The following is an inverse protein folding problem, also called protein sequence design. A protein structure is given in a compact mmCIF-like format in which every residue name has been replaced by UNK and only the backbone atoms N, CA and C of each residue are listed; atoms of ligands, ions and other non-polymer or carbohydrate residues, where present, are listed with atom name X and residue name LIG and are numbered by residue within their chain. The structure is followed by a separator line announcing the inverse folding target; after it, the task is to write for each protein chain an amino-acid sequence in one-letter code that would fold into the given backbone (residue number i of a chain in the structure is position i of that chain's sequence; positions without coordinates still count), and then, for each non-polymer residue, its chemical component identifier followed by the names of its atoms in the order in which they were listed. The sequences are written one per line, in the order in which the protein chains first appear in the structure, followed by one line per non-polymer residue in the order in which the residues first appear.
data_IF_969861339896
#
_entry.id   IF_969861339896
#
_cell.length_a   1.000
_cell.length_b   1.000
_cell.length_c   1.000
_cell.angle_alpha   90.00
_cell.angle_beta   90.00
_cell.angle_gamma   90.00
#
_symmetry.space_group_name_H-M   'P 1'
#
loop_
_entity.id
_entity.type
_entity.pdbx_description
1 polymer ?
#
# COMPACT_ATOMS: atom_id res chain seq x y z
N UNK A 1 -30.57 -24.16 17.86
CA UNK A 1 -30.69 -22.76 17.32
C UNK A 1 -29.89 -22.18 19.07
N UNK A 2 -28.73 -21.42 19.24
CA UNK A 2 -28.31 -20.37 19.93
C UNK A 2 -29.31 -19.02 19.83
N UNK A 3 -29.45 -18.34 20.63
CA UNK A 3 -30.15 -16.98 21.03
C UNK A 3 -29.42 -16.15 20.22
N UNK A 4 -30.05 -15.22 19.70
CA UNK A 4 -29.33 -13.93 19.37
C UNK A 4 -28.29 -13.16 20.71
N UNK A 5 -28.83 -13.57 21.50
CA UNK A 5 -27.98 -12.93 23.09
C UNK A 5 -26.53 -13.57 23.03
N UNK A 6 -26.94 -15.46 23.01
CA UNK A 6 -25.47 -16.17 23.15
C UNK A 6 -24.84 -15.53 21.68
N UNK A 7 -25.10 -15.48 20.79
CA UNK A 7 -24.29 -14.95 19.55
C UNK A 7 -23.63 -13.76 19.82
N UNK A 8 -24.55 -12.89 20.34
CA UNK A 8 -24.28 -11.26 20.63
C UNK A 8 -22.45 -11.10 21.93
N UNK A 9 -23.06 -12.29 22.63
CA UNK A 9 -22.14 -12.14 24.19
C UNK A 9 -20.92 -12.86 23.91
N UNK A 10 -20.82 -13.70 22.65
CA UNK A 10 -19.70 -14.45 22.03
C UNK A 10 -18.81 -13.99 21.31
N UNK A 11 -19.28 -12.87 20.62
CA UNK A 11 -19.04 -12.17 19.33
C UNK A 11 -18.58 -10.87 18.72
N UNK A 12 -19.06 -10.06 20.32
CA UNK A 12 -18.92 -8.81 20.44
C UNK A 12 -17.71 -8.22 20.32
N UNK A 13 -16.57 -8.59 20.98
CA UNK A 13 -15.53 -8.32 21.04
C UNK A 13 -14.77 -8.54 19.85
N UNK A 14 -15.25 -9.49 18.86
CA UNK A 14 -14.88 -9.67 17.01
C UNK A 14 -15.46 -8.63 16.90
N UNK A 15 -16.67 -8.50 16.76
CA UNK A 15 -17.46 -7.00 15.70
C UNK A 15 -16.81 -5.71 16.14
N UNK A 16 -16.09 -5.74 17.41
CA UNK A 16 -15.76 -4.36 17.65
C UNK A 16 -14.43 -4.44 16.94
N UNK A 17 -13.93 -5.19 16.77
CA UNK A 17 -12.48 -5.09 16.23
C UNK A 17 -12.22 -4.97 14.85
N UNK A 18 -13.81 -6.11 14.08
CA UNK A 18 -13.54 -5.86 12.73
C UNK A 18 -14.60 -4.55 12.51
N UNK A 19 -15.00 -4.03 13.04
CA UNK A 19 -15.46 -2.41 12.90
C UNK A 19 -14.20 -1.63 12.97
N UNK A 20 -13.25 -1.68 13.45
CA UNK A 20 -12.43 -0.95 13.93
C UNK A 20 -11.49 -0.84 12.56
N UNK A 21 -11.15 -2.53 12.36
CA UNK A 21 -10.09 -2.70 10.68
C UNK A 21 -10.96 -1.46 9.64
N UNK A 22 -12.17 -1.83 9.72
CA UNK A 22 -13.04 -0.75 8.33
C UNK A 22 -12.76 0.36 8.52
N UNK A 23 -12.54 1.06 10.24
CA UNK A 23 -11.84 2.52 10.20
C UNK A 23 -10.41 2.50 10.33
N UNK A 24 -9.78 1.41 9.92
CA UNK A 24 -7.97 1.89 9.94
C UNK A 24 -7.77 2.12 8.58
N UNK A 25 -6.68 2.81 8.34
CA UNK A 25 -5.85 3.11 7.54
C UNK A 25 -5.36 1.81 6.77
N UNK A 26 -5.15 1.86 5.60
CA UNK A 26 -4.52 0.79 4.29
C UNK A 26 -3.37 0.13 5.01
N UNK A 27 -2.78 0.36 6.37
CA UNK A 27 -1.23 0.50 6.22
C UNK A 27 -0.91 -1.26 6.85
N UNK A 28 -2.34 -2.12 7.33
CA UNK A 28 -2.14 -3.24 7.88
C UNK A 28 -3.36 -4.30 7.34
N UNK A 29 -3.29 -4.25 6.29
CA UNK A 29 -4.17 -5.02 4.98
C UNK A 29 -3.36 -6.55 5.14
N UNK A 30 -2.38 -6.70 5.30
CA UNK A 30 -1.79 -7.95 6.04
C UNK A 30 -2.57 -8.69 7.01
N UNK A 31 -3.00 -7.98 8.29
CA UNK A 31 -3.04 -8.47 9.48
C UNK A 31 -4.54 -8.50 9.43
N UNK A 32 -5.44 -7.96 8.85
CA UNK A 32 -7.00 -8.23 8.40
C UNK A 32 -7.60 -9.08 7.75
N UNK A 33 -6.79 -10.00 6.86
CA UNK A 33 -7.31 -11.11 6.74
C UNK A 33 -8.32 -11.77 6.78
N UNK A 34 -9.66 -12.18 6.76
CA UNK A 34 -10.87 -12.98 7.49
C UNK A 34 -11.13 -12.34 8.43
N UNK A 35 -10.82 -11.04 9.14
CA UNK A 35 -11.01 -10.66 10.53
C UNK A 35 -12.53 -9.23 10.37
N UNK A 36 -12.53 -9.31 8.61
CA UNK A 36 -13.92 -8.80 8.63
C UNK A 36 -15.67 -9.91 8.86
N UNK A 37 -14.95 -11.37 8.77
CA UNK A 37 -16.26 -12.20 9.15
C UNK A 37 -16.87 -12.32 10.08
N UNK A 38 -16.77 -11.65 11.04
CA UNK A 38 -17.51 -11.01 12.29
C UNK A 38 -18.37 -10.08 12.42
N UNK A 39 -18.00 -8.96 11.67
CA UNK A 39 -18.98 -7.88 11.13
C UNK A 39 -20.03 -8.64 9.89
N UNK A 40 -19.48 -9.46 8.61
CA UNK A 40 -20.25 -9.56 8.08
C UNK A 40 -21.42 -10.66 8.67
N UNK A 41 -21.08 -11.40 9.32
CA UNK A 41 -22.00 -12.66 10.54
C UNK A 41 -23.06 -11.42 11.03
N UNK A 42 -22.60 -10.54 12.10
CA UNK A 42 -23.58 -9.76 12.55
C UNK A 42 -24.54 -8.78 11.54
N UNK A 43 -23.88 -8.29 10.67
CA UNK A 43 -25.12 -7.62 9.89
C UNK A 43 -25.89 -9.05 8.94
N UNK A 44 -25.29 -10.40 8.64
CA UNK A 44 -26.60 -11.53 8.86
C UNK A 44 -27.55 -11.63 10.04
N UNK A 45 -27.04 -11.80 11.02
CA UNK A 45 -27.59 -12.00 12.16
C UNK A 45 -29.17 -10.83 12.65
N UNK A 46 -28.48 -8.95 12.23
CA UNK A 46 -29.38 -8.11 12.55
C UNK A 46 -30.22 -8.21 11.43
N UNK A 47 -30.12 -8.91 10.15
CA UNK A 47 -30.94 -9.01 8.93
C UNK A 47 -32.04 -10.14 9.14
N UNK A 48 -31.63 -10.68 9.99
CA UNK A 48 -32.77 -11.93 9.51
C UNK A 48 -33.80 -11.55 11.52
N UNK A 49 -33.25 -10.74 12.08
CA UNK A 49 -33.79 -10.40 13.64
C UNK A 49 -34.55 -9.16 13.30
N UNK A 50 -34.19 -7.78 12.68
CA UNK A 50 -35.16 -7.11 11.68
C UNK A 50 -35.91 -7.50 11.13
N UNK A 51 -36.46 -8.82 10.42
CA UNK A 51 -37.78 -9.55 10.02
C UNK A 51 -38.74 -9.62 10.94
N UNK A 52 -38.15 -10.75 11.93
CA UNK A 52 -38.18 -11.56 12.64
C UNK A 52 -39.30 -11.28 13.98
N UNK A 53 -38.28 -9.85 14.66
CA UNK A 53 -38.74 -8.86 15.58
C UNK A 53 -37.93 -7.94 15.95
N UNK A 54 -38.56 -6.97 15.19
CA UNK A 54 -38.09 -5.52 14.98
C UNK A 54 -37.99 -4.69 16.47
N UNK A 55 -38.96 -4.86 17.27
CA UNK A 55 -38.92 -3.99 18.58
C UNK A 55 -37.98 -4.80 19.50
N UNK A 56 -37.71 -5.49 19.41
CA UNK A 56 -36.64 -7.01 20.12
C UNK A 56 -35.52 -6.19 20.93
N UNK A 57 -35.03 -6.19 21.83
CA UNK A 57 -33.70 -5.74 22.16
C UNK A 57 -32.33 -6.29 21.69
N UNK A 58 -32.48 -7.33 21.04
CA UNK A 58 -31.67 -7.64 20.57
C UNK A 58 -31.36 -7.07 19.05
N UNK A 59 -32.58 -7.05 18.34
CA UNK A 59 -33.17 -6.39 17.35
C UNK A 59 -32.00 -4.97 17.65
N UNK A 60 -32.16 -4.22 18.19
CA UNK A 60 -31.84 -2.88 19.03
C UNK A 60 -30.53 -2.88 18.99
N UNK A 61 -30.06 -3.98 19.52
CA UNK A 61 -28.91 -4.03 19.62
C UNK A 61 -27.60 -3.71 18.52
N UNK A 62 -28.32 -5.00 17.36
CA UNK A 62 -27.84 -5.52 16.42
C UNK A 62 -28.13 -4.10 14.87
N UNK A 63 -29.42 -3.55 15.68
CA UNK A 63 -29.50 -1.91 14.54
C UNK A 63 -28.11 -1.08 15.32
N UNK A 64 -28.07 -0.77 16.34
CA UNK A 64 -27.05 0.20 17.33
C UNK A 64 -25.36 -0.75 16.53
N UNK A 65 -25.01 -1.42 16.02
CA UNK A 65 -23.80 -2.31 15.66
C UNK A 65 -23.87 -1.91 14.31
N UNK A 66 -24.86 -1.81 13.67
CA UNK A 66 -24.88 -1.45 12.31
C UNK A 66 -24.61 0.24 12.05
N UNK A 67 -25.14 0.94 12.91
CA UNK A 67 -25.28 2.08 13.00
C UNK A 67 -23.56 2.27 13.13
N UNK A 68 -23.07 2.05 14.17
CA UNK A 68 -21.03 2.22 14.26
C UNK A 68 -20.69 1.36 12.97
N UNK A 69 -21.04 0.52 12.28
CA UNK A 69 -20.42 0.25 10.82
C UNK A 69 -21.02 1.41 9.88
N UNK A 70 -21.80 1.46 10.01
CA UNK A 70 -22.14 2.72 9.24
C UNK A 70 -21.26 4.22 9.50
N UNK A 71 -21.18 4.21 10.57
CA UNK A 71 -20.59 5.54 10.81
C UNK A 71 -18.64 5.39 10.31
N UNK A 72 -18.32 4.06 10.53
CA UNK A 72 -17.17 3.82 10.04
C UNK A 72 -16.71 4.01 8.81
N UNK A 73 -18.52 3.45 8.00
CA UNK A 73 -18.55 3.70 6.48
C UNK A 73 -18.97 5.14 6.20
N UNK A 74 -19.13 6.35 7.16
CA UNK A 74 -19.13 7.53 6.71
C UNK A 74 -18.24 8.62 5.88
N UNK A 75 -17.98 8.74 5.32
CA UNK A 75 -16.97 9.77 3.76
C UNK A 75 -17.04 8.53 3.33
N UNK A 76 -17.64 7.65 2.98
CA UNK A 76 -17.33 6.26 1.73
C UNK A 76 -17.75 7.19 0.13
N UNK A 77 -18.97 7.90 0.87
CA UNK A 77 -19.21 8.55 -1.15
C UNK A 77 -17.97 9.16 -1.40
N UNK A 78 -17.19 10.29 -0.14
CA UNK A 78 -16.14 11.22 -1.44
C UNK A 78 -14.59 10.33 -1.23
N UNK A 79 -14.81 9.02 -0.69
CA UNK A 79 -13.47 8.49 -1.11
C UNK A 79 -13.95 7.01 -2.10
N UNK A 80 -15.12 6.67 -1.87
CA UNK A 80 -15.15 5.94 -3.13
C UNK A 80 -15.29 6.90 -4.70
N UNK A 81 -15.29 8.05 -4.67
CA UNK A 81 -15.67 9.09 -5.71
C UNK A 81 -14.09 9.26 -6.63
N UNK A 82 -13.36 8.62 -5.31
CA UNK A 82 -12.14 9.04 -6.32
C UNK A 82 -11.83 7.61 -6.06
N UNK A 83 -12.31 5.84 -6.07
CA UNK A 83 -12.16 4.87 -6.63
C UNK A 83 -12.49 5.19 -8.13
N UNK A 84 -13.81 5.65 -8.38
CA UNK A 84 -14.37 5.97 -9.85
C UNK A 84 -13.32 6.70 -10.84
N UNK A 85 -12.37 7.79 -9.99
CA UNK A 85 -11.31 8.54 -10.65
C UNK A 85 -9.87 7.81 -10.80
N UNK A 86 -9.73 6.74 -9.83
CA UNK A 86 -8.73 5.70 -10.04
C UNK A 86 -9.17 4.93 -11.44
N UNK A 87 -10.48 4.10 -11.21
CA UNK A 87 -11.10 3.15 -11.96
C UNK A 87 -11.05 3.79 -13.32
N UNK A 88 -11.18 5.32 -13.72
CA UNK A 88 -11.34 5.81 -14.90
C UNK A 88 -10.02 5.91 -15.46
N UNK A 89 -9.03 6.44 -14.31
CA UNK A 89 -7.41 6.52 -14.55
C UNK A 89 -6.75 5.08 -14.93
N UNK A 90 -7.19 4.68 -14.58
CA UNK A 90 -6.31 3.03 -14.97
C UNK A 90 -7.09 2.58 -16.63
N UNK A 91 -7.64 3.25 -16.94
CA UNK A 91 -8.80 2.89 -18.27
C UNK A 91 -9.34 1.40 -17.69
N UNK A 92 -9.41 1.26 -16.67
CA UNK A 92 -10.51 0.63 -15.93
C UNK A 92 -12.53 0.81 -16.74
N UNK A 93 -12.87 -0.20 -17.61
CA UNK A 93 -14.30 0.30 -18.27
C UNK A 93 -14.99 0.81 -17.61
N UNK A 94 -15.73 1.77 -18.26
CA UNK A 94 -16.93 2.57 -17.54
C UNK A 94 -18.00 1.94 -17.00
N UNK A 95 -18.12 0.73 -16.92
CA UNK A 95 -18.67 -0.69 -16.28
C UNK A 95 -18.35 -0.76 -15.25
N UNK A 96 -17.42 -0.78 -14.66
CA UNK A 96 -16.65 -0.47 -13.55
C UNK A 96 -16.96 0.59 -12.49
N UNK A 97 -17.49 1.58 -13.49
CA UNK A 97 -17.75 2.64 -12.42
C UNK A 97 -19.36 3.21 -12.21
N UNK A 98 -19.83 2.38 -12.93
CA UNK A 98 -21.09 2.21 -13.21
C UNK A 98 -22.07 1.55 -12.16
N UNK A 99 -21.39 0.39 -12.33
CA UNK A 99 -21.32 -0.90 -11.23
C UNK A 99 -21.15 -0.66 -9.73
N UNK A 100 -20.45 0.61 -9.64
CA UNK A 100 -19.90 1.02 -8.28
C UNK A 100 -20.73 2.18 -7.41
N UNK A 101 -21.41 2.98 -8.40
CA UNK A 101 -22.53 3.85 -8.16
C UNK A 101 -23.76 3.04 -7.54
N UNK A 102 -23.95 2.33 -8.65
CA UNK A 102 -24.94 1.34 -8.61
C UNK A 102 -25.22 0.54 -6.56
N UNK A 103 -23.81 -0.09 -6.66
CA UNK A 103 -23.93 -0.64 -5.23
C UNK A 103 -24.06 0.17 -4.34
N UNK A 104 -23.58 1.73 -4.37
CA UNK A 104 -23.42 2.34 -3.01
C UNK A 104 -25.14 2.80 -3.25
N UNK A 105 -25.97 2.94 -4.36
CA UNK A 105 -27.42 3.43 -3.98
C UNK A 105 -28.17 2.60 -3.90
N UNK A 106 -27.72 1.13 -4.09
CA UNK A 106 -28.54 0.21 -3.00
C UNK A 106 -28.15 0.05 -1.62
N UNK A 107 -26.99 0.41 -1.15
CA UNK A 107 -26.56 0.27 0.17
C UNK A 107 -27.58 1.85 1.16
N UNK A 108 -27.08 2.31 0.41
CA UNK A 108 -28.09 4.03 0.69
C UNK A 108 -29.51 3.91 1.16
N UNK A 109 -30.22 3.09 -0.06
CA UNK A 109 -31.61 2.79 0.36
C UNK A 109 -32.33 1.88 1.24
N UNK A 110 -30.40 0.72 1.90
CA UNK A 110 -30.98 0.05 2.86
C UNK A 110 -30.84 0.62 3.90
N UNK A 111 -29.71 1.38 4.07
CA UNK A 111 -30.09 2.23 5.09
C UNK A 111 -31.19 3.22 5.46
N UNK A 112 -31.31 3.70 4.46
CA UNK A 112 -32.99 4.56 4.52
C UNK A 112 -34.09 3.86 5.31
N UNK A 113 -34.09 2.11 4.80
CA UNK A 113 -35.13 1.33 4.88
C UNK A 113 -34.38 0.99 6.94
N UNK A 114 -33.08 0.58 7.28
CA UNK A 114 -32.83 0.44 8.36
C UNK A 114 -33.03 1.85 9.10
N UNK A 115 -32.87 2.64 9.05
CA UNK A 115 -33.30 4.01 10.35
C UNK A 115 -34.61 4.69 10.17
N UNK A 116 -35.43 3.74 9.44
CA UNK A 116 -36.88 4.79 9.16
C UNK A 116 -37.63 4.49 10.53
N UNK A 117 -38.59 5.23 10.73
CA UNK A 117 -39.18 5.83 11.81
C UNK A 117 -40.16 4.33 11.26
N UNK A 118 -40.96 4.29 12.64
CA UNK A 118 -42.00 2.51 11.93
C UNK A 118 -43.50 2.80 11.01
N UNK A 119 -43.14 4.34 10.90
CA UNK A 119 -44.81 4.85 10.29
C UNK A 119 -44.35 4.69 8.45
N UNK A 120 -42.83 4.99 8.38
CA UNK A 120 -42.43 4.90 6.92
C UNK A 120 -41.54 3.27 6.69
N UNK A 121 -41.49 2.46 7.67
CA UNK A 121 -40.47 1.24 7.49
C UNK A 121 -41.05 0.46 6.16
N UNK A 122 -42.47 0.07 5.97
CA UNK A 122 -42.66 -0.64 4.90
C UNK A 122 -42.44 0.22 3.42
N UNK A 123 -42.96 1.02 3.38
CA UNK A 123 -42.93 2.32 2.04
C UNK A 123 -41.34 2.17 2.20
N UNK A 124 -40.25 2.32 3.04
CA UNK A 124 -38.82 2.63 2.59
C UNK A 124 -37.73 0.83 1.89
N UNK A 125 -38.94 -0.16 3.10
CA UNK A 125 -38.56 -1.77 2.42
C UNK A 125 -39.25 -1.61 1.24
N UNK A 126 -40.05 -1.38 0.82
CA UNK A 126 -40.52 -1.35 -0.65
C UNK A 126 -39.65 -0.53 -1.62
N UNK A 127 -38.94 0.31 -1.35
CA UNK A 127 -38.54 1.17 -2.48
C UNK A 127 -36.63 0.78 -2.01
N UNK A 128 -36.22 0.26 -1.46
CA UNK A 128 -35.25 -0.55 -1.28
C UNK A 128 -34.88 -1.87 -1.90
N UNK A 129 -36.07 -3.17 -1.90
CA UNK A 129 -36.23 -4.05 -2.80
C UNK A 129 -36.44 -3.71 -3.75
N UNK A 130 -37.44 -2.64 -4.53
CA UNK A 130 -37.79 -2.48 -6.00
C UNK A 130 -36.17 -1.79 -6.63
N UNK A 131 -35.37 -1.01 -5.74
CA UNK A 131 -34.19 -0.24 -6.46
C UNK A 131 -32.92 -1.44 -6.08
N UNK A 132 -32.85 -2.10 -5.66
CA UNK A 132 -31.81 -3.22 -5.75
C UNK A 132 -32.08 -3.77 -6.60
N UNK A 133 -33.61 -4.32 -6.87
CA UNK A 133 -33.93 -5.22 -8.30
C UNK A 133 -33.68 -4.40 -9.57
N UNK A 134 -33.92 -3.44 -9.62
CA UNK A 134 -33.64 -2.24 -11.05
C UNK A 134 -32.33 -1.72 -11.26
N UNK A 135 -31.57 -1.97 -10.53
CA UNK A 135 -29.95 -1.39 -9.92
C UNK A 135 -28.82 -3.15 -10.33
N UNK A 136 -29.16 -3.59 -11.52
CA UNK A 136 -28.53 -5.54 -11.43
C UNK A 136 -28.29 -5.75 -10.58
N UNK A 137 -29.09 -5.88 -9.19
CA UNK A 137 -29.40 -6.84 -8.20
C UNK A 137 -27.83 -7.17 -7.69
N UNK A 138 -27.08 -8.10 -7.36
CA UNK A 138 -26.25 -9.39 -6.65
C UNK A 138 -24.91 -8.86 -8.17
N UNK A 139 -25.50 -8.69 -9.46
CA UNK A 139 -24.64 -8.74 -10.48
C UNK A 139 -23.41 -7.69 -10.46
N UNK A 140 -23.35 -6.69 -9.71
CA UNK A 140 -22.64 -5.60 -9.73
C UNK A 140 -21.24 -6.06 -9.12
N UNK A 141 -22.19 -6.70 -7.26
CA UNK A 141 -20.41 -7.52 -6.64
C UNK A 141 -19.96 -8.79 -7.11
N UNK A 142 -20.63 -9.16 -7.84
CA UNK A 142 -20.02 -10.58 -8.33
C UNK A 142 -19.30 -10.16 -9.57
N UNK A 143 -19.42 -9.24 -10.14
CA UNK A 143 -19.03 -8.78 -11.28
C UNK A 143 -17.52 -8.07 -10.55
N UNK A 144 -17.59 -7.31 -9.81
CA UNK A 144 -16.41 -6.66 -8.68
C UNK A 144 -15.54 -7.79 -8.58
N UNK A 145 -15.64 -8.55 -8.05
CA UNK A 145 -15.17 -9.76 -7.04
C UNK A 145 -14.33 -10.50 -8.71
N UNK A 146 -14.86 -10.62 -9.39
CA UNK A 146 -14.62 -11.39 -10.78
C UNK A 146 -13.39 -10.17 -11.17
N UNK A 147 -13.66 -8.87 -11.26
CA UNK A 147 -12.95 -7.68 -12.01
C UNK A 147 -11.76 -7.81 -10.98
N UNK A 148 -11.66 -8.34 -9.62
CA UNK A 148 -10.11 -8.63 -8.75
C UNK A 148 -9.48 -9.41 -8.75
N UNK A 149 -10.61 -10.62 -9.09
CA UNK A 149 -9.71 -12.23 -8.95
C UNK A 149 -9.12 -12.41 -10.35
N UNK A 150 -9.46 -11.70 -11.32
CA UNK A 150 -8.82 -11.40 -13.00
C UNK A 150 -9.89 -12.38 -13.44
N UNK A 151 -11.25 -13.15 -13.06
CA UNK A 151 -12.08 -13.86 -14.05
C UNK A 151 -13.16 -13.09 -14.56
N UNK A 152 -12.47 -12.03 -15.04
CA UNK A 152 -13.45 -11.13 -16.01
C UNK A 152 -13.18 -11.08 -17.50
N UNK A 153 -13.68 -10.71 -18.16
CA UNK A 153 -13.44 -11.19 -19.93
C UNK A 153 -12.44 -10.31 -20.23
N UNK A 154 -11.81 -9.54 -19.72
CA UNK A 154 -10.32 -9.12 -19.79
C UNK A 154 -9.40 -9.98 -19.96
N UNK A 155 -9.61 -10.74 -18.78
CA UNK A 155 -8.43 -11.87 -18.58
C UNK A 155 -7.38 -10.73 -17.47
N UNK A 156 -7.14 -9.31 -17.28
CA UNK A 156 -6.55 -8.67 -16.56
C UNK A 156 -7.21 -8.48 -15.14
N UNK A 157 -6.44 -8.92 -13.87
CA UNK A 157 -6.46 -8.61 -12.52
C UNK A 157 -6.76 -6.86 -12.56
N UNK A 158 -7.68 -6.37 -11.65
CA UNK A 158 -7.82 -4.81 -11.49
C UNK A 158 -6.60 -4.79 -10.63
N UNK A 159 -6.21 -5.30 -8.92
CA UNK A 159 -5.35 -5.04 -8.49
C UNK A 159 -4.01 -4.51 -9.19
N UNK A 160 -3.78 -5.55 -10.56
CA UNK A 160 -2.42 -5.53 -11.21
C UNK A 160 -2.14 -4.28 -12.04
N UNK A 161 -3.34 -3.86 -12.64
CA UNK A 161 -3.19 -2.79 -13.64
C UNK A 161 -3.11 -1.31 -11.92
N UNK A 162 -4.05 -1.38 -11.15
CA UNK A 162 -3.64 -0.19 -10.27
C UNK A 162 -2.28 -0.23 -10.10
N UNK A 163 -1.82 -1.18 -9.60
CA UNK A 163 -0.38 -1.48 -9.19
C UNK A 163 0.67 -1.02 -10.26
N UNK A 164 0.27 -1.50 -11.75
CA UNK A 164 1.48 -0.71 -12.80
C UNK A 164 1.07 0.93 -12.97
N UNK A 165 -0.49 1.21 -12.97
CA UNK A 165 -0.50 2.79 -13.20
C UNK A 165 0.33 3.89 -12.18
N UNK A 166 -0.35 2.94 -10.54
CA UNK A 166 0.56 3.99 -9.80
C UNK A 166 1.48 3.59 -9.50
N UNK A 167 2.58 3.22 -10.85
CA UNK A 167 3.93 2.58 -10.49
C UNK A 167 4.31 2.21 -9.09
N UNK A 168 3.73 1.44 -8.58
CA UNK A 168 4.03 0.54 -7.38
C UNK A 168 4.42 1.39 -6.62
N UNK A 169 3.27 2.84 -6.28
CA UNK A 169 3.00 3.19 -5.13
C UNK A 169 2.82 2.48 -4.09
N UNK A 170 2.99 2.18 -3.21
CA UNK A 170 2.77 1.28 -1.88
C UNK A 170 1.35 1.83 -1.04
N UNK A 171 1.59 2.97 -0.68
CA UNK A 171 0.67 4.16 -0.32
C UNK A 171 -0.52 4.56 -1.57
N UNK A 172 -0.78 4.49 -2.69
CA UNK A 172 -1.51 4.38 -3.77
C UNK A 172 -2.26 3.22 -3.66
N UNK A 173 -1.80 1.90 -3.53
CA UNK A 173 -2.03 0.89 -3.53
C UNK A 173 -3.04 0.32 -2.43
N UNK A 174 -2.43 0.74 -1.83
CA UNK A 174 -2.96 0.57 0.08
C UNK A 174 -4.16 1.13 0.22
N UNK A 175 -4.33 2.84 0.00
CA UNK A 175 -5.57 3.84 -0.41
C UNK A 175 -6.32 3.26 -0.81
N UNK A 176 -6.18 2.74 -2.68
CA UNK A 176 -7.51 2.03 -3.16
C UNK A 176 -7.52 0.82 -2.40
N UNK A 177 -7.01 -0.30 -2.48
CA UNK A 177 -7.19 -1.11 -1.44
C UNK A 177 -8.25 -1.13 -0.58
N UNK A 178 -7.84 -0.11 0.64
CA UNK A 178 -9.00 0.54 1.70
C UNK A 178 -10.87 0.31 0.91
N UNK A 179 -10.51 1.64 0.27
CA UNK A 179 -11.23 2.07 -0.61
C UNK A 179 -12.40 0.46 -1.12
N UNK A 180 -11.94 0.44 -1.86
CA UNK A 180 -12.11 -1.08 -2.35
C UNK A 180 -13.12 -2.05 -1.39
N UNK A 181 -12.31 -2.57 -0.32
CA UNK A 181 -12.61 -3.32 1.13
C UNK A 181 -14.14 -2.95 1.41
N UNK A 182 -14.19 -1.52 1.55
CA UNK A 182 -15.00 -0.53 2.29
C UNK A 182 -16.84 -0.82 0.47
N UNK A 183 -15.84 -0.56 -0.42
CA UNK A 183 -16.88 -0.86 -1.64
C UNK A 183 -18.12 -2.29 -1.52
N UNK A 184 -16.71 -3.10 -1.49
CA UNK A 184 -17.34 -4.75 -0.99
C UNK A 184 -18.07 -4.69 0.14
N UNK A 185 -17.87 -3.78 1.54
CA UNK A 185 -18.75 -4.67 2.41
C UNK A 185 -20.09 -3.70 2.34
N UNK A 186 -20.05 -2.61 1.57
CA UNK A 186 -21.14 -1.92 1.39
C UNK A 186 -22.33 -2.48 0.98
N UNK A 187 -21.60 -3.15 -0.79
CA UNK A 187 -22.43 -4.36 -1.47
C UNK A 187 -22.81 -5.53 -0.87
N UNK A 188 -22.15 -6.33 -0.10
CA UNK A 188 -22.63 -7.37 1.03
C UNK A 188 -23.53 -7.20 1.52
N UNK A 189 -23.61 -5.82 2.44
CA UNK A 189 -24.52 -5.95 3.03
C UNK A 189 -25.88 -5.43 2.42
N UNK A 190 -25.81 -4.65 0.89
CA UNK A 190 -27.10 -4.85 0.60
C UNK A 190 -27.47 -6.18 -0.15
N UNK A 191 -27.15 -6.96 -0.63
CA UNK A 191 -27.20 -8.28 -0.81
C UNK A 191 -27.96 -8.51 -0.19
N UNK A 192 -27.05 -9.14 1.17
CA UNK A 192 -27.75 -9.77 2.64
C UNK A 192 -29.16 -9.30 3.06
N UNK A 193 -29.44 -7.82 3.07
CA UNK A 193 -30.46 -7.13 3.39
C UNK A 193 -32.30 -7.81 2.27
N UNK A 194 -31.48 -7.15 1.38
CA UNK A 194 -31.99 -7.88 -0.11
C UNK A 194 -32.51 -9.11 0.58
N UNK A 195 -31.93 -10.29 0.17
CA UNK A 195 -32.02 -11.42 0.43
C UNK A 195 -32.56 -11.65 2.07
N UNK A 196 -32.37 -11.53 2.94
CA UNK A 196 -33.34 -11.51 3.90
C UNK A 196 -34.98 -10.96 3.77
N UNK A 197 -34.76 -9.72 3.35
CA UNK A 197 -36.39 -9.09 3.15
C UNK A 197 -37.35 -9.78 2.23
N UNK A 198 -36.44 -10.43 1.43
CA UNK A 198 -37.36 -11.25 0.00
C UNK A 198 -37.77 -12.60 0.74
N UNK A 199 -37.09 -13.18 1.21
CA UNK A 199 -36.43 -14.73 1.39
C UNK A 199 -37.10 -15.30 3.21
N UNK A 200 -36.71 -14.40 3.69
CA UNK A 200 -37.05 -14.35 5.10
C UNK A 200 -36.16 -14.91 5.82
N UNK A 201 -34.93 -15.34 5.43
CA UNK A 201 -33.78 -15.35 5.81
C UNK A 201 -32.63 -15.14 5.20
N UNK A 202 -31.77 -15.31 5.26
CA UNK A 202 -30.08 -15.31 4.60
C UNK A 202 -30.11 -16.81 5.03
N UNK A 203 -29.77 -17.33 3.75
CA UNK A 203 -28.96 -18.85 3.43
C UNK A 203 -27.84 -18.68 4.47
N UNK A 204 -27.52 -19.53 4.63
CA UNK A 204 -25.86 -20.38 5.62
C UNK A 204 -25.15 -20.40 4.14
N UNK A 205 -25.04 -20.95 2.70
CA UNK A 205 -24.86 -20.97 1.72
C UNK A 205 -24.18 -19.32 1.20
N UNK A 206 -25.00 -18.68 1.65
CA UNK A 206 -24.59 -17.00 0.90
C UNK A 206 -23.59 -16.67 2.09
N UNK A 207 -23.80 -16.50 3.50
CA UNK A 207 -22.51 -16.01 4.08
C UNK A 207 -21.30 -16.53 3.69
N UNK A 208 -21.32 -18.16 4.06
CA UNK A 208 -20.15 -18.79 3.55
C UNK A 208 -19.32 -17.79 1.80
N UNK A 209 -20.32 -17.92 1.16
CA UNK A 209 -19.91 -17.46 -0.30
C UNK A 209 -19.59 -15.76 -0.09
N UNK A 210 -19.86 -14.97 0.56
CA UNK A 210 -19.43 -13.70 0.74
C UNK A 210 -18.38 -13.98 1.78
N UNK A 211 -17.96 -14.48 3.00
CA UNK A 211 -17.03 -14.42 3.60
C UNK A 211 -15.32 -15.03 3.21
N UNK A 212 -16.10 -15.97 1.99
CA UNK A 212 -15.19 -17.09 1.05
C UNK A 212 -14.53 -15.94 0.23
N UNK A 213 -15.38 -14.98 -0.68
CA UNK A 213 -15.08 -14.01 -1.21
C UNK A 213 -14.15 -13.08 -1.21
N UNK A 214 -14.41 -12.76 0.20
CA UNK A 214 -14.11 -10.93 0.51
C UNK A 214 -13.01 -11.66 1.27
N UNK A 215 -12.41 -12.82 1.61
CA UNK A 215 -11.06 -13.28 2.00
C UNK A 215 -10.25 -13.65 0.87
N UNK A 216 -10.86 -14.23 -0.29
CA UNK A 216 -9.94 -14.01 -1.64
C UNK A 216 -9.79 -12.46 -1.50
N UNK A 217 -10.45 -11.47 -2.03
CA UNK A 217 -10.14 -10.50 -2.31
C UNK A 217 -8.87 -9.50 -1.37
N UNK A 218 -9.41 -10.36 -0.29
CA UNK A 218 -8.17 -9.07 0.62
C UNK A 218 -6.71 -9.89 0.93
N UNK A 219 -6.73 -11.03 0.10
CA UNK A 219 -5.69 -12.19 -0.68
C UNK A 219 -5.17 -11.26 -1.37
N UNK A 220 -6.12 -10.87 -2.30
CA UNK A 220 -5.11 -10.41 -3.06
C UNK A 220 -4.76 -8.94 -3.44
N UNK A 221 -5.66 -8.31 -2.22
CA UNK A 221 -5.33 -6.81 -2.13
C UNK A 221 -3.87 -6.79 -1.72
N UNK A 222 -3.49 -7.78 -0.51
CA UNK A 222 -2.10 -8.18 0.10
C UNK A 222 -1.49 -8.07 -0.82
N UNK A 223 -1.12 -9.15 -1.87
CA UNK A 223 -0.53 -9.37 -2.61
C UNK A 223 -0.21 -8.26 -3.50
N UNK A 224 -1.03 -7.60 -3.78
CA UNK A 224 -0.70 -5.99 -4.74
C UNK A 224 0.11 -5.08 -3.82
N UNK A 225 -0.12 -5.08 -2.54
CA UNK A 225 0.97 -4.30 -1.59
C UNK A 225 2.44 -4.74 -1.88
N UNK A 226 2.17 -6.35 -1.20
CA UNK A 226 3.48 -7.03 -1.23
C UNK A 226 4.49 -6.93 -2.43
N UNK A 227 3.75 -6.97 -3.37
CA UNK A 227 4.42 -6.49 -4.76
C UNK A 227 5.03 -5.01 -5.32
N UNK A 228 4.06 -4.09 -4.71
CA UNK A 228 4.94 -2.67 -4.49
C UNK A 228 6.17 -2.63 -3.52
N UNK A 229 6.08 -3.43 -2.07
CA UNK A 229 7.44 -3.06 -1.48
C UNK A 229 8.43 -4.07 -1.53
N UNK A 230 7.97 -5.39 -2.29
CA UNK A 230 9.06 -6.56 -2.87
C UNK A 230 10.20 -6.22 -3.76
N UNK A 231 9.42 -4.99 -5.09
CA UNK A 231 9.74 -4.41 -6.14
C UNK A 231 10.21 -2.94 -6.25
N UNK A 232 10.05 -2.61 -4.88
CA UNK A 232 10.51 -1.11 -4.78
C UNK A 232 11.77 -0.49 -5.51
N UNK A 233 12.85 -1.46 -4.94
CA UNK A 233 14.04 -1.12 -5.56
C UNK A 233 14.39 -0.76 -6.89
N UNK A 234 13.68 -1.78 -7.62
CA UNK A 234 13.82 -1.86 -9.01
C UNK A 234 12.90 -0.85 -9.75
N UNK A 235 11.40 -0.46 -8.90
CA UNK A 235 11.11 0.26 -9.32
C UNK A 235 11.42 2.08 -8.85
N UNK A 236 12.01 2.25 -8.03
CA UNK A 236 12.94 3.28 -7.43
C UNK A 236 14.62 3.65 -8.31
N UNK A 237 15.03 2.83 -9.13
CA UNK A 237 15.92 3.05 -10.17
C UNK A 237 14.85 3.59 -11.34
N UNK A 238 13.78 3.15 -12.06
CA UNK A 238 13.15 3.38 -12.95
C UNK A 238 12.25 5.31 -12.81
N UNK A 239 12.08 5.26 -11.71
CA UNK A 239 11.17 6.20 -11.11
C UNK A 239 12.71 7.54 -11.14
N UNK A 240 13.61 7.38 -10.70
CA UNK A 240 14.90 8.08 -10.68
C UNK A 240 15.63 8.21 -11.93
N UNK A 241 15.53 7.24 -12.91
CA UNK A 241 15.93 7.22 -14.13
C UNK A 241 15.03 8.33 -14.79
N UNK A 242 13.79 8.46 -14.38
CA UNK A 242 12.79 9.16 -15.38
C UNK A 242 12.90 10.71 -14.91
N UNK A 243 12.87 10.34 -13.64
CA UNK A 243 13.56 12.01 -13.00
C UNK A 243 14.93 12.90 -13.66
N UNK A 244 15.53 12.11 -13.82
CA UNK A 244 17.25 12.50 -14.10
C UNK A 244 17.06 12.36 -15.96
N UNK A 245 15.97 12.03 -16.46
CA UNK A 245 15.95 12.46 -17.90
C UNK A 245 15.06 13.43 -17.85
N UNK A 246 14.02 13.75 -17.25
CA UNK A 246 13.62 15.49 -17.06
C UNK A 246 14.51 16.34 -16.58
N UNK A 247 14.64 15.88 -15.44
CA UNK A 247 16.30 16.96 -14.71
C UNK A 247 17.66 16.50 -14.82
N UNK A 248 18.37 16.56 -15.58
CA UNK A 248 19.70 15.77 -15.53
C UNK A 248 20.98 16.33 -14.91
N UNK A 249 20.52 17.59 -14.24
CA UNK A 249 20.73 18.06 -12.32
C UNK A 249 22.04 19.00 -12.84
N UNK A 250 22.34 19.81 -11.58
CA UNK A 250 24.40 19.79 -11.45
C UNK A 250 24.23 19.33 -10.15
N UNK A 251 25.79 19.04 -9.90
CA UNK A 251 26.53 18.67 -8.65
C UNK A 251 26.12 19.51 -7.58
N UNK A 252 25.38 19.41 -7.14
CA UNK A 252 24.89 20.50 -5.92
C UNK A 252 23.73 20.07 -4.71
N UNK A 253 23.56 20.69 -3.56
CA UNK A 253 22.54 20.47 -2.39
C UNK A 253 21.14 20.24 -2.81
N UNK A 254 20.95 20.97 -3.73
CA UNK A 254 19.30 21.30 -4.06
C UNK A 254 18.64 20.25 -4.85
N UNK A 255 19.91 19.73 -6.14
CA UNK A 255 19.46 18.51 -6.66
C UNK A 255 19.71 17.15 -6.06
N UNK A 256 20.46 16.89 -4.76
CA UNK A 256 20.61 15.63 -4.57
C UNK A 256 19.51 15.64 -3.35
N UNK A 257 18.72 16.78 -2.98
CA UNK A 257 17.63 17.15 -1.91
C UNK A 257 16.32 16.99 -2.39
N UNK A 258 16.60 17.46 -3.66
CA UNK A 258 15.25 17.24 -4.75
C UNK A 258 15.20 15.70 -5.15
N UNK A 259 16.29 14.67 -5.27
CA UNK A 259 16.06 13.26 -5.40
C UNK A 259 16.06 12.29 -4.36
N UNK A 260 16.62 12.95 -2.82
CA UNK A 260 16.09 12.46 -1.57
C UNK A 260 14.58 12.45 -1.17
N UNK A 261 13.81 13.80 -1.78
CA UNK A 261 12.88 14.02 -1.10
C UNK A 261 11.77 13.23 -2.12
N UNK A 262 11.83 13.00 -3.26
CA UNK A 262 11.51 12.19 -4.45
C UNK A 262 11.16 10.77 -3.71
N UNK A 263 12.31 10.11 -3.33
CA UNK A 263 12.15 8.68 -3.00
C UNK A 263 11.68 8.97 -1.30
N UNK A 264 11.89 9.71 -0.46
CA UNK A 264 10.99 9.43 0.64
C UNK A 264 9.92 9.83 0.65
N UNK A 265 9.41 10.30 -0.23
CA UNK A 265 7.92 10.96 -0.40
C UNK A 265 7.28 9.42 -0.96
N UNK A 266 8.03 8.83 -1.94
CA UNK A 266 7.15 7.45 -2.38
C UNK A 266 7.49 5.97 -1.84
N UNK A 267 8.61 6.13 -1.02
CA UNK A 267 9.43 4.71 -0.59
C UNK A 267 9.47 4.99 0.86
N UNK A 268 8.84 5.58 1.96
CA UNK A 268 8.21 6.49 3.27
C UNK A 268 8.87 5.37 4.36
N UNK A 269 8.74 3.89 4.22
CA UNK A 269 9.32 3.02 5.03
C UNK A 269 10.84 2.71 4.71
N UNK A 270 11.95 3.20 3.62
CA UNK A 270 12.84 3.11 3.40
C UNK A 270 13.87 4.23 3.33
N UNK A 271 15.13 4.05 4.09
CA UNK A 271 16.61 4.73 4.95
C UNK A 271 16.80 4.99 3.21
N UNK A 272 17.72 6.10 2.80
CA UNK A 272 18.12 6.54 1.19
C UNK A 272 19.32 6.89 1.75
N UNK A 273 20.80 7.25 0.95
CA UNK A 273 21.67 7.56 0.90
C UNK A 273 22.31 7.52 -0.63
N UNK A 274 22.08 9.07 -1.22
CA UNK A 274 22.36 9.73 -2.70
C UNK A 274 23.50 10.50 -2.76
N UNK A 275 24.64 9.80 -3.11
CA UNK A 275 25.81 10.77 -3.63
C UNK A 275 25.87 10.99 -5.09
N UNK A 276 26.69 12.44 -5.67
CA UNK A 276 26.13 12.66 -6.50
C UNK A 276 27.76 13.12 -7.05
N UNK A 277 27.99 13.38 -8.10
CA UNK A 277 29.58 13.62 -8.32
C UNK A 277 29.56 13.91 -10.01
N UNK A 278 30.86 14.41 -10.26
CA UNK A 278 30.82 14.58 -12.14
C UNK A 278 31.78 13.17 -12.47
N UNK A 279 30.90 12.68 -13.54
CA UNK A 279 31.69 11.53 -14.24
C UNK A 279 33.01 12.25 -15.10
N UNK A 280 32.73 13.36 -15.43
CA UNK A 280 33.75 14.21 -16.28
C UNK A 280 35.40 13.77 -16.10
N UNK A 281 36.12 13.39 -16.52
CA UNK A 281 37.71 13.06 -16.98
C UNK A 281 37.96 14.57 -16.52
N UNK A 282 38.28 14.77 -15.57
CA UNK A 282 39.87 15.68 -15.21
C UNK A 282 41.18 15.26 -15.71
N UNK A 283 41.28 15.90 -17.04
CA UNK A 283 42.31 15.50 -17.46
C UNK A 283 43.17 14.35 -17.52
N UNK A 284 43.69 14.21 -18.69
CA UNK A 284 44.63 12.45 -18.99
C UNK A 284 45.73 12.37 -18.48
N UNK A 285 46.60 13.56 -17.35
CA UNK A 285 47.49 12.82 -16.43
C UNK A 285 46.66 12.37 -15.07
N UNK A 286 45.85 12.69 -14.95
CA UNK A 286 45.11 11.99 -13.25
C UNK A 286 44.29 10.83 -13.31
N UNK A 287 44.36 10.08 -15.11
CA UNK A 287 43.92 9.20 -15.23
C UNK A 287 44.65 7.87 -14.95
N UNK A 288 45.92 7.85 -14.65
CA UNK A 288 47.41 7.31 -15.22
C UNK A 288 47.34 7.02 -13.34
N UNK A 289 47.11 8.09 -12.10
CA UNK A 289 47.23 7.68 -10.72
C UNK A 289 46.17 7.33 -9.90
N UNK A 290 44.46 7.52 -11.33
CA UNK A 290 43.60 6.51 -10.80
C UNK A 290 42.92 5.44 -10.45
N UNK A 291 43.99 4.87 -11.40
CA UNK A 291 43.47 3.74 -11.72
C UNK A 291 42.37 3.13 -12.31
N UNK A 292 41.67 3.23 -13.49
CA UNK A 292 40.43 2.99 -13.98
C UNK A 292 38.84 2.95 -13.22
N UNK A 293 38.87 3.08 -12.26
CA UNK A 293 37.81 3.14 -11.54
C UNK A 293 37.75 4.09 -10.29
N UNK A 294 37.39 5.17 -10.58
CA UNK A 294 36.97 6.92 -9.34
C UNK A 294 36.25 6.38 -8.31
N UNK A 295 35.05 5.72 -9.08
CA UNK A 295 34.45 4.50 -7.27
C UNK A 295 33.96 3.17 -7.38
N UNK A 296 33.25 2.85 -6.39
CA UNK A 296 33.55 1.88 -6.20
C UNK A 296 32.63 0.83 -5.28
N UNK A 297 31.54 0.15 -5.40
CA UNK A 297 30.49 -0.52 -4.34
C UNK A 297 30.65 -1.56 -3.86
N UNK A 298 30.24 -2.05 -2.39
CA UNK A 298 30.59 -3.19 -2.16
C UNK A 298 29.54 -3.54 -1.33
N UNK A 299 28.34 -4.54 -1.64
CA UNK A 299 27.22 -4.81 -0.85
C UNK A 299 26.33 -5.08 -1.64
N UNK A 300 25.11 -5.39 -0.83
CA UNK A 300 23.60 -4.97 -1.65
C UNK A 300 22.47 -3.70 -1.25
N UNK A 301 21.64 -3.55 -2.16
CA UNK A 301 20.84 -2.43 -1.95
C UNK A 301 21.52 -1.21 -2.41
N UNK A 302 22.26 -1.48 -3.89
CA UNK A 302 22.23 -0.06 -4.48
C UNK A 302 22.22 -0.17 -5.81
N UNK A 303 22.11 0.82 -6.51
CA UNK A 303 22.18 0.94 -8.14
C UNK A 303 22.68 2.76 -7.99
N UNK A 304 23.50 2.63 -9.44
CA UNK A 304 23.98 3.95 -10.60
C UNK A 304 23.44 4.70 -11.08
N UNK A 305 23.31 5.55 -11.49
CA UNK A 305 22.98 6.03 -12.83
C UNK A 305 23.99 7.55 -13.28
N UNK A 306 23.94 7.28 -14.54
CA UNK A 306 24.82 8.27 -15.49
C UNK A 306 23.54 9.76 -15.64
N UNK A 307 23.81 10.43 -15.56
CA UNK A 307 23.12 11.82 -16.13
C UNK A 307 23.69 12.14 -17.62
N UNK A 308 22.32 12.89 -18.06
CA UNK A 308 23.45 13.34 -19.58
C UNK A 308 24.10 14.46 -19.36
N UNK A 309 24.63 15.15 -18.30
CA UNK A 309 25.34 15.97 -17.66
C UNK A 309 26.32 15.16 -17.73
N UNK A 310 26.69 13.74 -17.79
CA UNK A 310 28.14 13.07 -17.21
C UNK A 310 28.05 13.69 -15.32
N UNK A 311 27.04 13.16 -14.68
CA UNK A 311 26.95 13.48 -13.25
C UNK A 311 26.68 11.86 -12.68
N UNK A 312 27.49 11.36 -11.94
CA UNK A 312 27.39 10.11 -11.45
C UNK A 312 26.43 10.16 -10.48
N UNK A 313 25.45 9.80 -10.29
CA UNK A 313 24.30 9.66 -9.06
C UNK A 313 24.08 8.04 -8.47
N UNK A 314 24.78 7.95 -7.45
CA UNK A 314 24.91 6.38 -6.04
C UNK A 314 23.41 6.87 -5.40
N UNK A 315 22.48 5.61 -5.42
CA UNK A 315 21.94 5.34 -4.38
C UNK A 315 22.17 4.20 -3.78
N UNK A 316 21.97 4.19 -2.37
CA UNK A 316 21.90 3.03 -1.94
C UNK A 316 20.71 3.46 -0.72
N UNK A 317 20.55 1.98 -0.28
CA UNK A 317 18.86 2.15 0.89
C UNK A 317 19.42 1.10 1.64
N UNK A 318 18.57 1.02 2.48
CA UNK A 318 17.68 -0.08 3.41
C UNK A 318 16.64 0.15 4.39
N UNK A 319 15.76 -0.90 4.15
CA UNK A 319 14.66 -0.63 4.88
C UNK A 319 14.56 -0.85 6.35
N UNK A 320 15.45 -1.15 7.13
CA UNK A 320 15.69 -1.38 8.48
C UNK A 320 17.15 -1.83 8.95
N UNK A 321 17.82 -0.27 9.16
CA UNK A 321 18.99 0.06 9.62
C UNK A 321 19.48 -0.52 10.57
N UNK A 322 20.51 -0.59 11.01
CA UNK A 322 20.78 -1.55 12.33
C UNK A 322 21.88 -0.23 12.65
N UNK A 323 22.15 -0.15 14.38
CA UNK A 323 23.26 0.75 14.18
C UNK A 323 24.57 -0.03 13.90
N UNK A 324 25.68 1.13 13.50
CA UNK A 324 27.01 0.54 13.05
C UNK A 324 28.17 0.55 13.94
N UNK A 325 29.10 0.27 14.25
CA UNK A 325 30.25 0.68 14.96
C UNK A 325 31.27 1.41 14.73
N UNK A 326 31.10 2.85 14.64
CA UNK A 326 31.77 4.20 14.02
C UNK A 326 32.59 4.35 14.31
N UNK A 327 33.84 3.78 15.32
CA UNK A 327 34.68 4.14 16.12
C UNK A 327 35.68 2.73 15.02
N UNK A 328 34.82 1.42 15.39
CA UNK A 328 35.54 0.66 14.05
C UNK A 328 35.47 0.81 13.13
N UNK A 329 35.30 1.26 12.59
CA UNK A 329 34.88 2.11 11.31
C UNK A 329 35.97 2.81 11.05
N UNK A 330 35.95 3.68 11.78
CA UNK A 330 37.47 4.70 12.00
C UNK A 330 38.75 4.08 11.96
N UNK A 331 38.89 3.38 12.81
CA UNK A 331 39.82 2.55 13.06
C UNK A 331 40.90 1.87 12.04
N UNK A 332 39.86 0.98 11.30
CA UNK A 332 39.62 0.31 10.10
C UNK A 332 40.35 1.14 8.44
N UNK A 333 39.67 2.03 8.42
CA UNK A 333 40.10 3.19 7.36
C UNK A 333 41.08 3.57 7.18
N UNK A 334 42.05 3.50 8.58
CA UNK A 334 43.65 4.17 8.43
C UNK A 334 44.42 2.93 7.69
N UNK A 335 43.99 1.47 7.48
CA UNK A 335 44.71 0.57 7.06
C UNK A 335 44.35 0.08 5.79
N UNK A 336 43.23 0.59 5.34
CA UNK A 336 42.58 -0.34 4.44
C UNK A 336 42.24 0.86 3.02
N UNK A 337 42.58 2.23 2.79
CA UNK A 337 42.40 2.74 1.56
C UNK A 337 43.44 2.69 0.77
N UNK A 338 44.25 1.92 0.38
CA UNK A 338 44.57 0.97 -0.15
C UNK A 338 44.65 0.37 -1.84
N UNK A 339 45.04 0.65 -2.68
CA UNK A 339 44.53 0.40 -3.85
C UNK A 339 43.32 0.76 -5.07
N UNK A 340 42.89 0.66 -5.85
CA UNK A 340 41.21 1.46 -6.33
C UNK A 340 39.85 1.75 -4.99
N UNK A 341 38.99 2.40 -5.61
CA UNK A 341 38.07 2.32 -4.75
C UNK A 341 36.57 0.89 -4.72
N UNK A 342 37.12 0.08 -5.99
CA UNK A 342 36.74 -0.88 -5.55
C UNK A 342 37.20 -1.69 -5.01
N UNK A 343 38.55 -1.83 -4.35
CA UNK A 343 39.46 -2.56 -3.67
C UNK A 343 39.26 -1.87 -2.59
N UNK A 344 39.15 -0.67 -1.83
CA UNK A 344 38.97 -0.43 -1.01
C UNK A 344 37.23 -0.71 -0.48
N UNK A 345 36.34 -0.62 -1.01
CA UNK A 345 34.55 -1.01 -0.63
C UNK A 345 34.91 -2.41 -0.59
N UNK A 346 35.92 -3.41 -0.90
CA UNK A 346 36.05 -5.33 -0.94
C UNK A 346 36.55 -4.90 0.31
N UNK A 347 37.76 -4.76 0.39
CA UNK A 347 38.06 -4.70 1.81
C UNK A 347 37.51 -4.24 2.98
N UNK A 348 36.77 -3.36 2.95
CA UNK A 348 36.11 -2.75 4.09
C UNK A 348 34.57 -3.71 4.55
N UNK A 349 34.16 -3.93 3.11
CA UNK A 349 33.10 -4.75 3.10
C UNK A 349 33.44 -5.74 3.72
N UNK A 350 34.85 -6.84 3.45
CA UNK A 350 35.32 -7.99 4.67
C UNK A 350 35.00 -8.11 5.91
N UNK A 351 35.23 -6.52 6.30
CA UNK A 351 35.15 -6.09 7.48
C UNK A 351 33.77 -5.99 8.68
N UNK A 352 32.93 -5.61 7.49
CA UNK A 352 32.10 -5.17 7.72
C UNK A 352 30.75 -5.63 7.04
N UNK A 353 30.57 -7.01 6.86
CA UNK A 353 29.85 -7.95 5.67
C UNK A 353 28.56 -8.01 5.69
N UNK A 354 27.60 -7.18 6.47
CA UNK A 354 25.89 -6.89 6.90
C UNK A 354 25.87 -5.04 6.47
N UNK A 355 27.20 -4.44 6.03
CA UNK A 355 27.23 -2.65 5.62
C UNK A 355 27.03 -2.77 4.11
N UNK A 356 26.71 -2.25 3.31
CA UNK A 356 27.10 -1.60 1.97
C UNK A 356 28.20 -0.45 2.69
N UNK A 357 29.22 -0.97 2.09
CA UNK A 357 30.54 -0.13 1.48
C UNK A 357 30.33 0.73 0.14
N UNK A 358 30.60 2.35 -0.24
CA UNK A 358 30.48 2.92 -1.49
C UNK A 358 31.65 3.44 -0.70
N UNK A 359 32.70 3.61 -2.05
CA UNK A 359 33.90 3.95 -1.63
C UNK A 359 34.21 5.34 -3.46
N UNK A 360 34.68 6.55 -2.63
CA UNK A 360 34.92 7.44 -4.19
C UNK A 360 36.16 8.22 -4.31
N UNK A 361 36.76 8.33 -4.94
CA UNK A 361 37.99 8.96 -4.91
C UNK A 361 37.84 10.57 -4.40
N UNK A 362 38.84 10.94 -3.82
CA UNK A 362 39.06 11.85 -3.28
C UNK A 362 39.38 12.90 -4.06
N UNK A 363 39.81 12.76 -5.72
CA UNK A 363 39.61 13.94 -6.66
C UNK A 363 38.63 14.55 -7.20
N UNK A 364 37.34 13.43 -7.15
CA UNK A 364 36.02 13.85 -7.19
C UNK A 364 35.41 14.94 -5.95
N UNK A 365 33.88 15.63 -6.59
CA UNK A 365 33.57 16.46 -5.78
C UNK A 365 32.29 15.93 -5.96
N UNK A 366 32.56 15.31 -4.26
CA UNK A 366 31.26 14.17 -3.94
C UNK A 366 30.06 15.07 -3.10
N UNK A 367 28.52 15.54 -3.27
CA UNK A 367 27.73 15.65 -2.69
C UNK A 367 26.69 14.64 -1.92
N UNK A 368 26.45 14.65 -0.98
CA UNK A 368 26.06 13.63 -0.53
C UNK A 368 24.61 14.22 0.66
N UNK A 369 23.78 13.05 0.57
CA UNK A 369 22.82 13.52 1.34
C UNK A 369 21.87 11.92 1.81
N UNK A 370 21.34 11.89 2.80
CA UNK A 370 20.49 10.94 3.56
C UNK A 370 19.40 11.14 4.77
N UNK A 371 18.97 10.71 5.03
CA UNK A 371 17.90 10.43 5.69
C UNK A 371 17.65 9.09 7.19
N UNK A 372 19.13 8.48 6.88
CA UNK A 372 19.67 7.64 8.26
C UNK A 372 19.75 8.40 9.24
N UNK A 373 19.04 7.05 10.51
CA UNK A 373 19.78 8.07 11.63
C UNK A 373 21.11 7.60 11.70
N UNK A 374 21.67 8.61 12.61
CA UNK A 374 23.17 9.32 12.98
C UNK A 374 23.79 7.95 13.47
N UNK A 375 23.09 7.20 13.96
CA UNK A 375 23.80 5.82 14.14
C UNK A 375 24.08 4.63 13.33
N UNK A 376 23.33 4.87 12.35
CA UNK A 376 23.39 3.91 11.41
C UNK A 376 24.06 3.88 10.37
N UNK A 377 24.39 5.27 10.05
CA UNK A 377 25.29 5.65 9.40
C UNK A 377 26.54 6.40 9.40
N UNK A 378 27.41 6.18 8.42
CA UNK A 378 28.72 6.94 8.04
C UNK A 378 29.14 7.55 7.04
N UNK A 379 29.27 8.88 6.96
CA UNK A 379 30.02 9.32 5.58
C UNK A 379 31.20 10.14 6.30
N UNK A 380 32.47 9.63 5.18
CA UNK A 380 33.21 10.32 5.82
C UNK A 380 34.50 10.56 4.33
N UNK A 381 35.13 12.15 4.27
CA UNK A 381 35.80 13.00 3.59
C UNK A 381 37.30 11.97 4.56
N UNK A 382 38.26 11.29 3.81
CA UNK A 382 39.51 11.17 3.98
C UNK A 382 40.41 10.93 3.12
N UNK A 383 41.84 10.84 3.68
CA UNK A 383 42.81 11.22 2.58
C UNK A 383 42.88 10.88 1.05
N UNK A 384 41.89 9.56 1.04
CA UNK A 384 42.14 9.17 -0.61
C UNK A 384 40.89 8.72 -1.10
N UNK A 385 39.87 8.92 0.21
CA UNK A 385 39.06 8.55 -0.69
C UNK A 385 37.62 9.14 0.12
N UNK A 386 36.14 9.53 -0.25
CA UNK A 386 35.42 9.52 0.22
C UNK A 386 34.71 8.32 0.72
N UNK A 387 34.13 8.09 1.88
CA UNK A 387 33.12 6.67 2.29
C UNK A 387 31.67 6.75 2.78
N UNK A 388 30.97 5.97 2.38
CA UNK A 388 29.65 5.89 2.73
C UNK A 388 29.62 4.14 2.95
N UNK A 389 29.15 4.16 4.42
CA UNK A 389 28.61 3.29 5.04
C UNK A 389 27.67 2.68 6.15
N UNK A 390 26.55 1.84 5.37
CA UNK A 390 25.36 1.58 6.89
C UNK A 390 25.00 0.47 6.14
N UNK A 391 24.00 -0.40 6.81
CA UNK A 391 23.58 -1.74 7.07
C UNK A 391 23.07 -1.72 5.61
N UNK A 392 23.03 -3.06 5.32
CA UNK A 392 22.17 -3.52 4.28
C UNK A 392 20.71 -3.98 4.08
#
# INVERSE_FOLDING_TARGET
MNSVADWLVQNRDKIEKGVEIMGQASEVLAATVGQLHPVLEAVFVASAELLSNPDGQEARYLTQQFEIVNQKLEGIQDEIDKIALELQKTSMNKQNFDREAQMLSQYEKFQDFVNAKPKFREKKKEKFLSHFENTDSDLNIDALYNAVTGENTSGDPMLETVVTTEQRSRRAVEDFCARLKKLFVVGIIAVMGHAALKEGAVGEEMVKKWQGRMEDVEKRMKAAVDDCTENFAEQAKLDMEQQLQENPGTVDRDFTKTLLDSLVKKYDWVNWSIRAFSDRERIFFFNWLAGKKCHGSRGANWFDLLTKNKIKVVVSFCVNPKPINKCQIQEQIGQKLKGSMMEVALSLNKSFPNCLVHAVSHYKEVVEINNFHEDCYYYGKHKRAYLCIHPE
#
